data_IF_864491352886
#
_entry.id   IF_864491352886
#
_cell.length_a   1.000
_cell.length_b   1.000
_cell.length_c   1.000
_cell.angle_alpha   90.00
_cell.angle_beta   90.00
_cell.angle_gamma   90.00
#
_symmetry.space_group_name_H-M   'P 1'
#
loop_
_entity.id
_entity.type
_entity.pdbx_description
1 polymer ?
#
# COMPACT_ATOMS: atom_id res chain seq x y z
N UNK A 1 -8.36 -4.40 37.45
CA UNK A 1 -9.41 -4.60 36.85
C UNK A 1 -9.52 -3.49 35.15
N UNK A 2 -9.15 -1.96 34.90
CA UNK A 2 -9.58 -1.45 34.05
C UNK A 2 -8.14 -1.91 33.10
N UNK A 3 -7.12 -2.33 33.29
CA UNK A 3 -5.90 -2.47 32.41
C UNK A 3 -6.42 -3.74 31.43
N UNK A 4 -6.91 -4.95 32.48
CA UNK A 4 -7.51 -6.48 31.72
C UNK A 4 -8.70 -5.68 30.49
N UNK A 5 -9.27 -5.37 31.06
CA UNK A 5 -10.50 -4.76 29.82
C UNK A 5 -9.84 -3.91 28.66
N UNK A 6 -9.11 -2.90 28.95
CA UNK A 6 -8.43 -2.47 27.63
C UNK A 6 -7.33 -3.76 27.04
N UNK A 7 -6.75 -4.79 27.54
CA UNK A 7 -5.93 -5.67 26.37
C UNK A 7 -6.96 -6.34 25.83
N UNK A 8 -8.15 -7.09 26.33
CA UNK A 8 -9.02 -7.93 25.66
C UNK A 8 -10.04 -6.98 24.65
N UNK A 9 -10.03 -5.76 25.08
CA UNK A 9 -10.83 -4.83 23.67
C UNK A 9 -9.86 -4.88 22.83
N UNK A 10 -8.53 -4.23 22.99
CA UNK A 10 -7.34 -3.98 22.07
C UNK A 10 -7.15 -5.62 20.93
N UNK A 11 -7.38 -6.31 21.92
CA UNK A 11 -7.19 -7.74 20.76
C UNK A 11 -8.64 -8.62 20.00
N UNK A 12 -9.57 -7.77 20.55
CA UNK A 12 -10.68 -8.06 19.64
C UNK A 12 -11.09 -6.92 18.18
N UNK A 13 -10.28 -5.98 18.47
CA UNK A 13 -10.24 -5.15 16.88
C UNK A 13 -9.26 -5.42 16.10
N UNK A 14 -8.47 -5.82 16.85
CA UNK A 14 -7.45 -7.01 16.06
C UNK A 14 -7.75 -8.14 14.87
N UNK A 15 -8.60 -9.10 16.12
CA UNK A 15 -9.46 -10.04 15.54
C UNK A 15 -9.86 -9.45 13.95
N UNK A 16 -10.84 -8.41 14.25
CA UNK A 16 -11.89 -8.26 13.33
C UNK A 16 -11.86 -7.66 12.20
N UNK A 17 -10.34 -6.99 12.10
CA UNK A 17 -9.74 -6.60 10.69
C UNK A 17 -8.90 -7.78 10.42
N UNK A 18 -8.16 -8.61 11.24
CA UNK A 18 -7.23 -10.04 10.35
C UNK A 18 -8.25 -10.82 9.49
N UNK A 19 -9.92 -10.57 9.71
CA UNK A 19 -10.64 -12.17 9.11
C UNK A 19 -10.95 -11.39 7.52
N UNK A 20 -11.45 -10.15 7.56
CA UNK A 20 -11.55 -9.34 6.18
C UNK A 20 -10.25 -9.50 5.52
N UNK A 21 -9.27 -9.19 5.63
CA UNK A 21 -7.99 -8.75 5.15
C UNK A 21 -7.31 -10.40 4.65
N UNK A 22 -7.72 -11.60 5.28
CA UNK A 22 -7.44 -12.83 5.11
C UNK A 22 -8.25 -13.56 3.59
N UNK A 23 -9.55 -12.95 3.38
CA UNK A 23 -10.35 -13.25 2.41
C UNK A 23 -10.21 -12.85 0.77
N UNK A 24 -9.57 -11.50 0.77
CA UNK A 24 -9.21 -10.98 -0.62
C UNK A 24 -8.29 -11.44 -1.27
N UNK A 25 -7.30 -12.26 -0.49
CA UNK A 25 -5.94 -13.03 -1.31
C UNK A 25 -6.22 -14.82 -1.77
N UNK A 26 -6.31 -15.28 -2.68
CA UNK A 26 -6.20 -16.53 -2.74
C UNK A 26 -4.72 -17.12 -2.91
N UNK A 27 -3.33 -17.13 -2.35
CA UNK A 27 -2.29 -17.50 -2.31
C UNK A 27 -1.66 -17.77 -1.04
N UNK A 28 -2.40 -17.89 0.39
CA UNK A 28 -2.02 -17.77 1.28
C UNK A 28 -0.42 -18.09 2.26
N UNK A 29 0.51 -18.71 1.64
CA UNK A 29 2.05 -18.38 2.31
C UNK A 29 2.76 -17.30 1.69
N UNK A 30 2.69 -17.47 0.38
CA UNK A 30 3.25 -16.30 0.09
C UNK A 30 2.95 -14.49 0.39
N UNK A 31 1.11 -14.11 0.16
CA UNK A 31 1.35 -13.25 0.88
C UNK A 31 1.24 -12.80 2.13
N UNK A 32 1.24 -14.10 2.88
CA UNK A 32 1.57 -13.84 4.60
C UNK A 32 3.29 -13.80 4.54
N UNK A 33 3.91 -14.10 4.09
CA UNK A 33 5.47 -13.83 3.98
C UNK A 33 5.45 -12.33 3.76
N UNK A 34 4.85 -11.68 2.55
CA UNK A 34 4.98 -10.40 1.99
C UNK A 34 4.53 -9.50 3.28
N UNK A 35 3.07 -9.76 3.93
CA UNK A 35 2.62 -9.08 4.55
C UNK A 35 3.46 -9.17 6.12
N UNK A 36 4.25 -10.16 6.48
CA UNK A 36 5.43 -10.60 7.66
C UNK A 36 6.46 -9.11 7.46
N UNK A 37 6.84 -9.21 5.65
CA UNK A 37 7.80 -8.74 5.29
C UNK A 37 7.84 -7.05 5.71
N UNK A 38 6.35 -6.60 5.18
CA UNK A 38 6.33 -5.77 5.60
C UNK A 38 5.72 -5.03 6.45
N UNK A 39 5.46 -5.65 7.76
CA UNK A 39 5.47 -5.35 9.35
C UNK A 39 6.57 -5.32 9.85
N UNK A 40 7.20 -6.08 9.38
CA UNK A 40 9.11 -6.01 9.93
C UNK A 40 9.44 -4.81 9.42
N UNK A 41 9.73 -4.49 7.89
CA UNK A 41 10.08 -3.63 7.39
C UNK A 41 9.08 -2.38 8.44
N UNK A 42 8.08 -2.03 8.46
CA UNK A 42 7.56 -0.63 9.23
C UNK A 42 7.91 -0.77 10.57
N UNK A 43 8.00 -1.84 11.41
CA UNK A 43 8.58 -2.13 12.55
C UNK A 43 10.17 -1.58 12.95
N UNK A 44 11.19 -2.01 11.80
CA UNK A 44 12.64 -1.10 11.51
C UNK A 44 12.37 0.40 11.23
N UNK A 45 11.60 0.60 9.90
CA UNK A 45 11.33 2.21 9.78
C UNK A 45 11.20 2.79 11.01
N UNK A 46 9.58 1.76 11.61
CA UNK A 46 9.05 2.78 12.61
C UNK A 46 9.94 3.69 13.68
N UNK A 47 11.05 2.24 14.00
CA UNK A 47 12.07 2.55 15.54
C UNK A 47 13.30 3.35 14.95
N UNK A 48 13.69 3.40 14.00
CA UNK A 48 14.79 4.11 12.89
C UNK A 48 13.96 5.94 13.21
N UNK A 49 12.72 5.78 12.65
CA UNK A 49 12.64 7.19 12.97
C UNK A 49 11.84 7.98 14.35
N UNK A 50 11.44 6.87 15.13
CA UNK A 50 10.86 7.09 16.95
C UNK A 50 13.15 7.71 16.86
N UNK A 51 13.91 6.77 16.54
CA UNK A 51 15.05 6.88 17.34
C UNK A 51 15.47 8.62 16.39
N UNK A 52 15.62 8.81 15.55
CA UNK A 52 15.88 10.04 14.09
C UNK A 52 15.42 11.11 14.98
N UNK A 53 13.67 11.24 14.99
CA UNK A 53 13.12 12.41 15.06
C UNK A 53 12.94 12.28 16.60
N UNK A 54 12.49 11.16 17.45
CA UNK A 54 12.45 11.45 19.18
C UNK A 54 13.81 11.57 19.80
N UNK A 55 14.56 11.47 19.32
CA UNK A 55 15.74 11.60 19.80
C UNK A 55 16.37 12.76 19.89
N UNK A 56 15.92 13.86 18.78
CA UNK A 56 16.36 15.38 18.86
C UNK A 56 15.11 16.13 19.69
N UNK A 57 13.79 15.28 19.19
CA UNK A 57 12.49 15.88 20.22
C UNK A 57 12.56 15.88 21.79
N UNK A 58 13.39 14.84 22.24
CA UNK A 58 14.06 14.10 23.97
C UNK A 58 15.02 14.88 24.43
N UNK A 59 16.25 15.27 23.38
CA UNK A 59 17.58 15.66 23.69
C UNK A 59 17.13 17.33 23.61
N UNK A 60 16.17 17.76 22.71
CA UNK A 60 15.58 19.39 22.69
C UNK A 60 14.49 19.53 24.20
N UNK A 61 13.71 19.11 24.58
CA UNK A 61 12.98 18.70 25.36
C UNK A 61 13.49 18.56 26.74
N UNK A 62 14.77 17.85 26.79
CA UNK A 62 15.81 17.40 28.06
C UNK A 62 16.51 18.79 28.17
N UNK A 63 17.39 19.65 27.23
CA UNK A 63 17.55 20.83 26.90
C UNK A 63 16.61 22.22 27.31
N UNK A 64 15.52 22.14 26.59
CA UNK A 64 14.58 23.41 27.50
C UNK A 64 13.96 22.78 28.65
N UNK A 65 14.49 21.79 28.99
CA UNK A 65 14.03 21.55 30.55
C UNK A 65 15.21 21.72 31.48
N UNK A 66 16.38 21.52 30.98
CA UNK A 66 17.65 22.17 31.52
C UNK A 66 17.49 23.10 32.02
N UNK A 67 17.59 24.31 31.20
CA UNK A 67 17.59 25.36 30.87
C UNK A 67 16.41 26.14 31.77
N UNK A 68 14.83 25.41 31.51
CA UNK A 68 13.55 26.00 31.70
C UNK A 68 13.79 25.38 33.73
N UNK A 69 14.35 24.42 33.58
CA UNK A 69 15.09 23.93 35.29
C UNK A 69 15.60 25.15 35.80
N UNK A 70 16.80 25.71 35.69
CA UNK A 70 17.45 26.70 35.58
C UNK A 70 16.43 28.27 36.07
N UNK A 71 15.23 28.22 34.98
CA UNK A 71 14.46 29.24 35.77
C UNK A 71 13.48 29.05 36.65
N UNK A 72 13.33 27.47 36.58
CA UNK A 72 11.98 27.37 37.36
C UNK A 72 12.47 26.78 38.70
N UNK A 73 13.92 26.42 38.73
CA UNK A 73 14.20 26.52 40.54
C UNK A 73 14.42 28.04 40.86
N UNK A 74 14.49 28.93 39.96
CA UNK A 74 14.22 30.38 40.83
C UNK A 74 12.61 30.68 41.24
N UNK A 75 11.65 30.28 40.39
CA UNK A 75 10.58 30.09 40.53
C UNK A 75 9.97 29.24 41.72
N UNK A 76 10.36 28.05 42.00
CA UNK A 76 9.94 27.36 42.85
C UNK A 76 10.67 27.85 44.36
N UNK A 77 11.30 28.41 44.51
CA UNK A 77 11.22 28.93 45.59
C UNK A 77 10.17 30.09 46.04
N UNK A 78 9.23 29.90 45.66
CA UNK A 78 7.95 30.79 45.60
C UNK A 78 6.93 30.25 45.34
N UNK A 79 7.12 29.25 44.99
CA UNK A 79 5.73 28.53 44.15
C UNK A 79 5.53 26.94 44.42
N UNK A 80 5.39 26.53 45.72
CA UNK A 80 5.50 25.10 45.86
C UNK A 80 3.79 24.70 45.76
N UNK A 81 3.65 24.61 44.73
CA UNK A 81 2.07 23.97 44.86
C UNK A 81 1.43 23.98 42.80
N UNK A 82 1.78 23.22 42.36
CA UNK A 82 0.69 22.60 41.34
C UNK A 82 1.63 21.66 39.98
N UNK A 83 0.19 20.77 40.02
CA UNK A 83 0.26 19.41 39.06
C UNK A 83 1.64 19.06 38.14
N UNK A 84 1.48 17.59 38.54
CA UNK A 84 2.69 16.78 37.77
C UNK A 84 1.97 16.29 35.80
N UNK A 85 2.62 17.41 34.91
CA UNK A 85 2.37 16.99 33.83
C UNK A 85 3.30 16.00 33.50
N UNK A 86 2.21 14.88 32.79
CA UNK A 86 2.97 13.69 32.69
C UNK A 86 2.91 13.55 31.00
N UNK A 87 4.90 13.80 31.15
CA UNK A 87 5.42 13.89 29.94
C UNK A 87 5.05 12.79 29.23
N UNK A 88 4.89 11.64 29.23
CA UNK A 88 4.06 10.48 28.73
C UNK A 88 3.27 10.30 27.58
N UNK A 89 2.27 11.03 28.03
CA UNK A 89 1.14 11.55 27.16
C UNK A 89 1.12 12.14 26.11
N UNK A 90 2.13 12.98 25.79
CA UNK A 90 2.52 14.54 24.97
C UNK A 90 3.04 13.82 23.87
N UNK A 91 4.01 12.34 23.84
CA UNK A 91 5.29 11.83 22.38
C UNK A 91 3.40 10.71 22.00
N UNK A 92 2.97 9.75 22.66
CA UNK A 92 1.92 9.17 22.14
C UNK A 92 1.01 10.21 21.33
N UNK A 93 0.90 10.67 21.59
CA UNK A 93 -0.46 11.68 20.76
C UNK A 93 0.49 12.44 19.56
N UNK A 94 1.58 12.35 19.61
CA UNK A 94 2.05 12.79 18.34
C UNK A 94 2.32 11.96 17.45
N UNK A 95 2.64 10.79 17.98
CA UNK A 95 3.77 9.67 17.03
C UNK A 95 2.14 9.01 16.63
N UNK A 96 1.15 8.86 17.29
CA UNK A 96 0.01 8.01 16.37
C UNK A 96 -0.41 8.62 15.08
N UNK A 97 -0.80 10.06 15.15
CA UNK A 97 -0.76 10.71 13.51
C UNK A 97 -0.26 10.27 12.99
N UNK A 98 1.36 10.90 13.38
CA UNK A 98 2.38 10.80 11.86
C UNK A 98 2.39 9.34 11.49
N UNK A 99 2.18 7.96 12.02
CA UNK A 99 2.02 6.98 11.74
C UNK A 99 0.74 6.93 10.69
N UNK A 100 -0.22 7.50 11.08
CA UNK A 100 -1.28 7.56 10.32
C UNK A 100 -1.37 8.07 9.07
N UNK A 101 -0.25 8.94 9.26
CA UNK A 101 -0.23 9.96 7.55
C UNK A 101 0.73 9.10 6.91
N UNK A 102 1.57 9.15 7.35
CA UNK A 102 2.79 7.45 6.40
C UNK A 102 1.97 6.72 5.73
N UNK A 103 1.17 5.75 6.82
CA UNK A 103 1.06 4.75 6.21
C UNK A 103 -0.23 5.33 5.09
N UNK A 104 -1.28 6.22 4.88
CA UNK A 104 -2.00 6.90 4.30
C UNK A 104 -1.29 7.27 2.78
N UNK A 105 0.37 8.02 2.66
CA UNK A 105 0.65 8.48 2.20
C UNK A 105 1.03 7.12 1.29
N UNK A 106 1.77 6.09 2.09
CA UNK A 106 1.81 4.85 0.77
C UNK A 106 0.99 4.17 0.34
N UNK A 107 -0.37 3.82 1.15
CA UNK A 107 -1.25 3.30 0.87
C UNK A 107 -1.63 4.53 -0.83
N UNK A 108 -1.99 5.75 -0.48
CA UNK A 108 -2.39 6.42 -1.90
C UNK A 108 -1.15 6.77 -3.13
N UNK A 109 -0.25 6.28 -3.08
CA UNK A 109 0.40 6.33 -3.47
C UNK A 109 1.33 4.97 -4.51
N UNK A 110 0.22 4.06 -4.48
CA UNK A 110 0.52 2.56 -5.46
C UNK A 110 1.55 1.84 -4.75
N UNK A 111 2.45 1.83 -3.69
CA UNK A 111 3.46 1.11 -3.30
C UNK A 111 3.56 0.12 -3.41
N UNK A 112 2.46 -0.61 -2.36
CA UNK A 112 2.38 -2.20 -2.59
C UNK A 112 2.08 -2.87 -3.84
N UNK A 113 1.23 -2.31 -4.67
CA UNK A 113 1.71 -2.94 -6.23
C UNK A 113 2.93 -2.48 -7.24
N UNK A 114 3.35 -1.61 -6.52
CA UNK A 114 4.39 -1.01 -7.41
C UNK A 114 5.95 -2.18 -6.75
N UNK A 115 5.66 -3.04 -6.08
CA UNK A 115 7.06 -3.46 -4.89
C UNK A 115 6.64 -4.93 -5.49
N UNK A 116 5.53 -5.29 -5.43
CA UNK A 116 4.96 -6.47 -6.35
C UNK A 116 5.94 -6.81 -7.70
N UNK A 117 4.97 -5.83 -8.18
CA UNK A 117 5.32 -6.04 -9.55
C UNK A 117 6.95 -5.51 -9.62
N UNK A 118 7.53 -5.17 -8.75
CA UNK A 118 8.86 -5.11 -9.15
C UNK A 118 9.88 -6.71 -8.80
N UNK A 119 9.03 -7.02 -7.81
CA UNK A 119 9.27 -8.83 -7.99
C UNK A 119 9.04 -9.44 -8.89
N UNK A 120 8.01 -9.32 -9.70
CA UNK A 120 8.08 -10.27 -10.62
C UNK A 120 7.99 -9.38 -11.77
N UNK A 121 8.80 -8.86 -12.39
CA UNK A 121 8.96 -7.64 -13.17
C UNK A 121 9.28 -9.28 -14.37
N UNK A 122 10.20 -9.40 -14.11
CA UNK A 122 11.21 -10.34 -15.14
C UNK A 122 10.16 -11.53 -15.74
N UNK A 123 9.20 -12.08 -15.35
CA UNK A 123 8.42 -12.94 -15.90
C UNK A 123 7.05 -12.16 -16.64
N UNK A 124 7.26 -11.02 -15.73
CA UNK A 124 6.22 -10.12 -17.06
C UNK A 124 6.97 -9.20 -18.02
N UNK A 125 8.07 -9.27 -17.93
CA UNK A 125 8.74 -8.78 -19.01
C UNK A 125 9.17 -9.85 -20.48
N UNK A 126 9.57 -11.08 -20.08
CA UNK A 126 9.48 -12.25 -21.05
C UNK A 126 7.74 -13.06 -21.59
N UNK A 127 7.05 -12.58 -20.77
CA UNK A 127 5.51 -12.61 -21.06
C UNK A 127 5.11 -11.59 -22.55
N UNK A 128 5.43 -10.59 -21.88
CA UNK A 128 5.03 -9.49 -22.67
C UNK A 128 5.62 -9.68 -24.61
N UNK A 129 6.92 -10.55 -24.12
CA UNK A 129 7.87 -10.43 -25.24
C UNK A 129 7.27 -11.65 -26.36
N UNK A 130 6.58 -12.64 -25.85
CA UNK A 130 6.16 -14.23 -25.61
C UNK A 130 5.03 -13.42 -26.54
N UNK A 131 3.98 -12.41 -26.06
CA UNK A 131 2.94 -12.21 -26.26
C UNK A 131 3.20 -11.19 -27.60
N UNK A 132 3.99 -10.48 -27.53
CA UNK A 132 3.95 -9.40 -28.82
C UNK A 132 4.37 -10.00 -29.99
N UNK A 133 5.09 -11.06 -29.83
CA UNK A 133 5.61 -11.99 -31.40
C UNK A 133 4.45 -13.24 -31.85
N UNK A 134 3.91 -13.87 -30.86
CA UNK A 134 2.40 -14.59 -31.23
C UNK A 134 1.70 -14.32 -31.69
N UNK A 135 0.80 -12.77 -31.39
CA UNK A 135 -0.29 -12.10 -31.44
C UNK A 135 0.03 -10.96 -32.99
N UNK A 136 1.13 -10.92 -33.77
CA UNK A 136 1.16 -10.14 -34.20
C UNK A 136 0.11 -9.99 -35.68
N UNK A 137 -0.96 -10.75 -35.79
CA UNK A 137 -2.57 -11.07 -36.55
C UNK A 137 -3.48 -10.25 -35.33
N UNK A 138 -3.30 -9.06 -35.28
CA UNK A 138 -4.61 -8.34 -34.44
C UNK A 138 -5.92 -8.58 -35.31
N UNK A 139 -6.74 -8.67 -34.35
CA UNK A 139 -8.38 -9.15 -35.04
C UNK A 139 -9.39 -7.77 -35.58
N UNK A 140 -9.46 -7.53 -36.51
CA UNK A 140 -10.25 -6.28 -36.67
C UNK A 140 -11.05 -5.32 -36.06
N UNK A 141 -11.06 -5.98 -34.69
CA UNK A 141 -11.93 -5.22 -33.84
C UNK A 141 -10.60 -4.10 -32.86
N UNK A 142 -9.54 -4.81 -33.22
CA UNK A 142 -8.22 -3.99 -32.82
C UNK A 142 -7.96 -4.90 -31.14
N UNK A 143 -8.82 -5.65 -30.96
CA UNK A 143 -8.30 -6.47 -29.09
C UNK A 143 -8.40 -7.51 -29.55
N UNK A 144 -7.30 -8.08 -28.59
CA UNK A 144 -7.31 -9.48 -28.17
C UNK A 144 -7.44 -10.02 -26.78
N UNK A 145 -8.25 -10.80 -26.54
CA UNK A 145 -7.90 -11.43 -24.75
C UNK A 145 -7.75 -12.65 -25.01
N UNK A 146 -6.98 -13.04 -24.23
CA UNK A 146 -6.53 -14.40 -24.20
C UNK A 146 -6.85 -14.96 -22.67
N UNK A 147 -7.27 -15.99 -22.41
CA UNK A 147 -7.38 -16.78 -20.90
C UNK A 147 -5.94 -17.49 -20.77
N UNK A 148 -5.35 -16.91 -19.93
CA UNK A 148 -3.90 -17.48 -19.13
C UNK A 148 -4.08 -18.21 -17.97
N UNK A 149 -5.07 -18.16 -17.17
CA UNK A 149 -4.90 -18.59 -15.69
C UNK A 149 -3.57 -18.85 -15.13
N UNK A 150 -2.69 -18.28 -15.53
CA UNK A 150 -1.05 -18.70 -15.09
C UNK A 150 -0.59 -17.50 -13.96
N UNK A 151 0.65 -18.10 -12.93
CA UNK A 151 1.23 -17.21 -12.29
C UNK A 151 2.73 -16.53 -12.96
N UNK A 152 2.96 -15.34 -12.56
CA UNK A 152 3.83 -14.08 -12.97
C UNK A 152 4.33 -14.05 -11.90
N UNK A 153 5.25 -14.38 -10.99
CA UNK A 153 6.25 -13.89 -10.02
C UNK A 153 4.96 -14.37 -8.88
N UNK A 154 4.52 -13.22 -8.26
CA UNK A 154 3.84 -13.19 -7.05
C UNK A 154 2.28 -12.90 -7.41
N UNK A 155 1.91 -12.62 -8.67
CA UNK A 155 0.47 -12.68 -8.97
C UNK A 155 -0.21 -13.84 -10.29
N UNK A 156 -1.34 -14.37 -9.63
CA UNK A 156 -1.81 -14.73 -10.63
C UNK A 156 -2.52 -13.93 -11.84
N UNK A 157 -1.99 -14.15 -12.95
CA UNK A 157 -3.17 -13.75 -14.22
C UNK A 157 -3.77 -14.40 -14.69
N UNK A 158 -5.25 -14.04 -14.94
CA UNK A 158 -6.30 -14.81 -15.47
C UNK A 158 -6.63 -14.37 -17.02
N UNK A 159 -6.47 -13.43 -17.51
CA UNK A 159 -6.58 -13.42 -18.76
C UNK A 159 -5.27 -11.99 -19.47
N UNK A 160 -5.15 -11.97 -20.57
CA UNK A 160 -4.29 -11.30 -21.10
C UNK A 160 -4.81 -10.82 -22.15
N UNK A 161 -5.04 -9.26 -22.01
CA UNK A 161 -5.70 -8.15 -23.88
C UNK A 161 -4.78 -7.78 -24.27
N UNK A 162 -4.45 -7.74 -25.45
CA UNK A 162 -3.86 -7.46 -26.12
C UNK A 162 -4.49 -5.68 -26.90
N UNK A 163 -4.01 -4.56 -27.16
CA UNK A 163 -4.37 -3.78 -28.00
C UNK A 163 -3.99 -3.63 -29.52
N UNK A 164 -4.48 -2.41 -30.22
CA UNK A 164 -4.28 -2.75 -31.67
C UNK A 164 -2.81 -1.54 -32.06
N UNK A 165 -3.02 -0.82 -30.80
CA UNK A 165 -1.28 0.27 -30.95
C UNK A 165 -0.44 -0.60 -30.06
N UNK A 166 -0.65 -1.80 -29.74
CA UNK A 166 0.78 -2.32 -28.56
C UNK A 166 0.03 -2.57 -27.33
N UNK A 167 -0.34 -1.95 -26.53
CA UNK A 167 -0.69 -2.39 -25.60
C UNK A 167 -0.71 -3.46 -24.56
N UNK A 168 0.14 -3.94 -23.87
CA UNK A 168 -0.37 -5.62 -23.55
C UNK A 168 -0.76 -5.36 -21.55
N UNK A 169 -1.96 -5.84 -21.39
CA UNK A 169 -2.53 -5.73 -20.16
C UNK A 169 -2.43 -7.00 -19.77
N UNK A 170 -2.14 -7.39 -18.62
CA UNK A 170 -1.95 -8.47 -17.70
C UNK A 170 -3.60 -8.42 -16.51
N UNK A 171 -4.70 -8.73 -16.85
CA UNK A 171 -5.48 -8.79 -15.78
C UNK A 171 -4.97 -9.58 -14.46
N UNK A 172 -5.04 -9.28 -13.19
CA UNK A 172 -4.84 -9.70 -12.06
C UNK A 172 -5.74 -10.09 -11.18
N UNK A 173 -6.83 -9.33 -11.02
CA UNK A 173 -7.97 -9.62 -10.15
C UNK A 173 -8.97 -8.72 -11.11
N UNK A 174 -10.85 -9.28 -10.67
CA UNK A 174 -11.58 -8.38 -11.05
C UNK A 174 -12.41 -8.48 -9.70
N UNK A 175 -12.76 -7.13 -9.52
CA UNK A 175 -14.18 -6.89 -8.37
C UNK A 175 -15.13 -6.29 -8.64
N UNK A 176 -16.04 -6.75 -7.93
CA UNK A 176 -17.04 -6.27 -8.41
C UNK A 176 -17.53 -4.35 -7.12
N UNK A 177 -17.88 -3.21 -8.27
CA UNK A 177 -18.20 -2.18 -7.90
C UNK A 177 -19.10 -1.44 -8.50
N UNK A 178 -19.86 -2.15 -7.39
CA UNK A 178 -21.54 -1.76 -7.18
C UNK A 178 -22.19 -2.52 -8.28
N UNK A 179 -22.70 -1.94 -9.69
CA UNK A 179 -23.94 -2.73 -10.83
C UNK A 179 -22.02 -3.42 -11.91
N UNK A 180 -21.27 -2.35 -11.36
CA UNK A 180 -19.87 -2.54 -12.46
C UNK A 180 -19.11 -3.99 -11.96
N UNK A 181 -18.35 -4.29 -13.09
CA UNK A 181 -17.28 -4.81 -12.73
C UNK A 181 -15.85 -4.28 -12.98
N UNK A 182 -14.95 -4.46 -12.26
CA UNK A 182 -13.61 -3.80 -12.10
C UNK A 182 -12.47 -4.73 -12.73
N UNK A 183 -11.95 -4.14 -13.75
CA UNK A 183 -10.64 -5.44 -13.93
C UNK A 183 -9.25 -4.52 -13.30
N UNK A 184 -8.61 -4.88 -12.36
CA UNK A 184 -7.57 -4.38 -12.37
C UNK A 184 -6.03 -5.80 -12.46
N UNK A 185 -4.81 -4.61 -13.15
CA UNK A 185 -3.77 -5.62 -12.99
C UNK A 185 -2.84 -4.55 -13.62
N UNK A 186 -1.85 -4.84 -14.47
CA UNK A 186 -0.22 -4.67 -14.96
C UNK A 186 -0.65 -4.42 -16.39
N UNK A 187 -0.04 -2.98 -17.12
CA UNK A 187 0.14 -2.91 -18.54
C UNK A 187 1.42 -2.35 -18.90
N UNK A 188 1.86 -3.33 -20.19
CA UNK A 188 3.16 -2.33 -20.73
C UNK A 188 2.62 -1.67 -21.84
N UNK A 189 3.50 -0.13 -21.73
CA UNK A 189 2.51 0.52 -23.19
C UNK A 189 1.29 1.08 -22.94
N UNK A 190 0.31 1.12 -22.10
CA UNK A 190 -0.90 1.68 -22.19
C UNK A 190 -1.28 2.09 -23.65
N UNK A 191 -2.67 2.07 -24.03
CA UNK A 191 -2.95 3.57 -24.63
C UNK A 191 -3.82 4.59 -23.75
N UNK A 192 -4.48 5.98 -24.31
CA UNK A 192 -5.19 6.72 -23.61
C UNK A 192 -6.33 6.14 -23.41
N UNK A 193 -6.80 5.73 -24.32
CA UNK A 193 -8.56 5.60 -24.59
C UNK A 193 -9.65 4.43 -24.25
N UNK A 194 -8.65 3.58 -23.59
CA UNK A 194 -9.34 2.12 -22.69
C UNK A 194 -7.87 1.15 -22.91
N UNK A 195 -8.88 -0.22 -21.80
CA UNK A 195 -8.53 -1.29 -22.28
C UNK A 195 -9.21 -2.21 -22.85
N UNK A 196 -8.53 -3.48 -23.34
CA UNK A 196 -9.58 -4.75 -23.93
C UNK A 196 -10.28 -4.78 -22.63
N UNK A 197 -10.34 -4.62 -21.77
CA UNK A 197 -11.15 -4.94 -20.12
C UNK A 197 -11.91 -4.10 -20.05
N UNK A 198 -12.40 -3.00 -20.98
CA UNK A 198 -13.59 -2.11 -20.55
C UNK A 198 -12.65 -0.78 -20.88
N UNK A 199 -13.47 0.24 -21.27
CA UNK A 199 -13.15 1.82 -21.15
C UNK A 199 -13.72 2.61 -20.44
N UNK A 200 -15.07 2.19 -19.91
CA UNK A 200 -15.71 3.92 -19.21
C UNK A 200 -15.32 4.05 -17.84
N UNK A 201 -14.69 3.25 -16.99
CA UNK A 201 -13.26 4.16 -15.80
C UNK A 201 -12.03 3.62 -15.94
N UNK A 202 -11.95 3.86 -17.29
CA UNK A 202 -10.19 3.35 -17.36
C UNK A 202 -9.11 4.35 -16.80
N UNK A 203 -8.31 3.60 -16.56
CA UNK A 203 -7.07 4.71 -15.29
C UNK A 203 -6.14 3.86 -15.91
N UNK A 204 -4.82 4.26 -15.83
CA UNK A 204 -3.16 4.51 -15.34
C UNK A 204 -2.74 4.85 -14.72
N UNK A 205 -1.66 4.22 -13.71
CA UNK A 205 -0.96 4.74 -12.85
C UNK A 205 0.37 4.57 -13.52
N UNK A 206 1.73 5.29 -13.59
CA UNK A 206 3.30 4.65 -13.97
C UNK A 206 3.45 4.14 -12.50
N UNK A 207 4.28 2.70 -13.08
CA UNK A 207 5.54 1.99 -11.90
C UNK A 207 6.56 2.15 -12.05
N UNK A 208 7.05 1.97 -13.36
CA UNK A 208 8.57 1.63 -13.60
C UNK A 208 8.64 1.36 -15.40
N UNK A 209 9.80 2.48 -16.34
CA UNK A 209 9.35 2.21 -17.66
C UNK A 209 8.52 2.31 -18.41
N UNK A 210 8.08 1.31 -19.11
CA UNK A 210 6.72 1.22 -19.74
C UNK A 210 5.64 0.63 -19.24
N UNK A 211 6.17 0.04 -17.71
CA UNK A 211 4.88 -0.59 -16.91
C UNK A 211 3.92 0.54 -16.34
N UNK A 212 2.65 0.10 -16.01
CA UNK A 212 1.79 0.56 -15.35
C UNK A 212 0.85 -0.29 -14.91
N UNK A 213 -0.10 0.27 -13.90
CA UNK A 213 -1.26 -0.71 -13.20
C UNK A 213 -2.23 0.21 -14.20
N UNK A 214 -3.12 -0.58 -14.54
CA UNK A 214 -4.55 -0.38 -14.37
C UNK A 214 -5.49 -0.64 -14.02
N UNK A 215 -6.67 0.34 -14.07
CA UNK A 215 -7.91 -0.34 -13.44
C UNK A 215 -9.15 0.01 -14.82
N UNK A 216 -10.14 -0.69 -14.68
CA UNK A 216 -10.72 -0.49 -16.21
C UNK A 216 -12.00 -1.36 -15.33
N UNK A 217 -13.21 -0.28 -15.62
CA UNK A 217 -14.61 -0.79 -15.95
C UNK A 217 -14.99 -1.37 -17.77
N UNK A 218 -15.66 -2.22 -17.41
CA UNK A 218 -16.49 -3.06 -18.69
C UNK A 218 -17.90 -2.82 -19.43
N UNK A 219 -18.22 -1.97 -17.85
CA UNK A 219 -19.72 -1.61 -17.95
C UNK A 219 -19.51 0.12 -18.95
N UNK A 220 -20.69 0.21 -20.21
CA UNK A 220 -21.24 1.38 -20.47
C UNK A 220 -22.75 1.91 -19.89
N UNK A 221 -22.39 2.89 -19.00
CA UNK A 221 -23.55 3.75 -18.75
C UNK A 221 -23.38 4.70 -19.64
#
# INVERSE_FOLDING_TARGET
MQTLVRIVLGMSIAGAFGGWFLDIVPGRLESFLILLFFLSFATIYGSIIIGLVGSPVWLFAIWANYYDIRDWVSKLRTSRNRSSFDKGTFVEALAIPCFGILFLVVSLANIPESIGFWLSRSTFETASEGYASNHAAMPKDGRSVIAVGKRFGIYRVDQVGIDGRGGIYFRVNTSQDGPDRMSYGFVKNPNRTGSPFGRASYAVSHIAGDWYVFKASDDFY
#
